data_IF_219946352616
#
_entry.id   IF_219946352616
#
_cell.length_a   1.000
_cell.length_b   1.000
_cell.length_c   1.000
_cell.angle_alpha   90.00
_cell.angle_beta   90.00
_cell.angle_gamma   90.00
#
_symmetry.space_group_name_H-M   'P 1'
#
loop_
_entity.id
_entity.type
_entity.pdbx_description
1 polymer ?
#
# COMPACT_ATOMS: atom_id res chain seq x y z
N UNK A 1 48.80 59.94 3.64
CA UNK A 1 47.27 59.77 4.38
C UNK A 1 46.77 59.24 3.16
N UNK A 2 46.82 58.99 1.86
CA UNK A 2 46.03 58.13 0.21
C UNK A 2 46.25 56.78 0.52
N UNK A 3 47.94 56.26 1.17
CA UNK A 3 48.14 54.89 0.71
C UNK A 3 47.72 53.93 2.61
N UNK A 4 47.34 54.78 2.88
CA UNK A 4 46.68 54.16 4.60
C UNK A 4 45.21 53.66 4.19
N UNK A 5 44.78 54.38 3.31
CA UNK A 5 43.38 54.00 3.20
C UNK A 5 43.06 52.76 2.33
N UNK A 6 43.99 52.81 1.46
CA UNK A 6 43.93 51.69 0.34
C UNK A 6 44.54 50.47 1.06
N UNK A 7 45.45 50.79 2.04
CA UNK A 7 45.29 49.00 3.15
C UNK A 7 43.92 48.57 3.79
N UNK A 8 43.45 49.64 4.27
CA UNK A 8 42.03 49.13 4.94
C UNK A 8 41.11 48.53 4.19
N UNK A 9 41.06 49.34 2.34
CA UNK A 9 39.73 48.77 2.11
C UNK A 9 40.52 47.71 1.21
N UNK A 10 41.69 46.84 1.30
CA UNK A 10 42.07 45.63 1.23
C UNK A 10 41.86 44.36 1.88
N UNK A 11 41.73 44.78 3.47
CA UNK A 11 40.85 44.05 4.62
C UNK A 11 39.76 43.64 4.53
N UNK A 12 38.75 44.07 3.64
CA UNK A 12 37.44 44.10 4.07
C UNK A 12 37.30 42.81 3.23
N UNK A 13 37.67 42.49 1.87
CA UNK A 13 37.70 42.01 1.14
C UNK A 13 37.98 40.00 1.43
N UNK A 14 38.63 40.42 2.36
CA UNK A 14 39.37 38.83 3.03
C UNK A 14 38.06 38.10 4.03
N UNK A 15 36.75 38.34 4.37
CA UNK A 15 35.67 38.06 5.51
C UNK A 15 35.12 37.49 4.62
N UNK A 16 35.05 36.62 3.41
CA UNK A 16 34.39 35.96 3.34
C UNK A 16 34.85 34.01 3.99
N UNK A 17 34.39 33.66 4.93
CA UNK A 17 34.83 32.78 5.16
C UNK A 17 33.56 31.79 4.87
N UNK A 18 33.85 30.78 4.18
CA UNK A 18 32.55 29.99 3.50
C UNK A 18 32.03 29.12 4.73
N UNK A 19 30.71 29.93 5.67
CA UNK A 19 30.09 29.18 6.51
C UNK A 19 28.94 27.81 6.12
N UNK A 20 29.87 26.73 6.13
CA UNK A 20 29.34 25.41 5.94
C UNK A 20 28.05 25.07 6.90
N UNK A 21 27.01 24.65 6.13
CA UNK A 21 25.71 24.81 7.00
C UNK A 21 25.70 23.83 7.69
N UNK A 22 25.74 24.38 9.13
CA UNK A 22 25.29 23.66 10.40
C UNK A 22 24.54 22.57 10.08
N UNK A 23 24.61 20.94 10.09
CA UNK A 23 23.12 20.33 10.26
C UNK A 23 22.88 20.17 11.29
N UNK A 24 21.66 20.40 11.62
CA UNK A 24 21.16 19.79 13.12
C UNK A 24 21.56 18.63 13.52
N UNK A 25 22.19 19.10 14.38
CA UNK A 25 23.24 17.12 15.31
C UNK A 25 21.96 17.13 16.03
N UNK A 26 20.62 16.66 15.77
CA UNK A 26 19.72 16.22 16.79
C UNK A 26 19.48 14.66 17.07
N UNK A 27 21.01 13.80 17.30
CA UNK A 27 21.31 12.71 17.71
C UNK A 27 20.31 11.76 17.72
N UNK A 28 19.07 12.33 18.68
CA UNK A 28 18.01 11.56 19.49
C UNK A 28 17.18 11.50 17.99
N UNK A 29 16.88 12.22 17.42
CA UNK A 29 15.79 12.39 16.11
C UNK A 29 16.23 11.39 15.00
N UNK A 30 17.61 10.84 15.06
CA UNK A 30 18.36 10.28 13.98
C UNK A 30 18.22 8.96 14.64
N UNK A 31 18.40 8.45 15.79
CA UNK A 31 17.95 7.39 16.17
C UNK A 31 16.53 7.15 16.28
N UNK A 32 16.02 7.71 16.94
CA UNK A 32 14.49 7.72 16.62
C UNK A 32 13.69 6.73 15.10
N UNK A 33 14.27 7.86 14.81
CA UNK A 33 13.69 7.88 12.61
C UNK A 33 14.43 6.09 12.53
N UNK A 34 16.00 6.08 12.92
CA UNK A 34 16.65 4.60 12.15
C UNK A 34 15.77 3.25 13.62
N UNK A 35 15.60 3.50 14.32
CA UNK A 35 14.79 2.67 15.05
C UNK A 35 13.17 2.33 14.86
N UNK A 36 12.50 3.34 14.11
CA UNK A 36 11.18 2.90 13.63
C UNK A 36 11.24 2.71 12.12
N UNK A 37 12.16 3.33 11.33
CA UNK A 37 12.35 2.27 10.15
C UNK A 37 12.96 0.88 9.82
N UNK A 38 13.64 0.51 11.29
CA UNK A 38 14.08 -0.92 11.43
C UNK A 38 12.61 -1.11 11.85
N UNK A 39 11.67 -1.31 12.94
CA UNK A 39 10.46 -1.82 13.54
C UNK A 39 9.45 -2.06 11.91
N UNK A 40 9.25 -1.01 11.05
CA UNK A 40 7.99 -1.23 10.06
C UNK A 40 9.53 -2.19 9.20
N UNK A 41 10.21 -2.11 8.71
CA UNK A 41 11.27 -3.23 7.99
C UNK A 41 10.58 -4.76 8.37
N UNK A 42 10.95 -4.61 9.52
CA UNK A 42 10.51 -6.02 9.86
C UNK A 42 9.17 -6.33 10.26
N UNK A 43 8.32 -5.64 10.13
CA UNK A 43 7.18 -5.82 10.40
C UNK A 43 6.53 -5.87 8.73
N UNK A 44 6.72 -5.36 7.84
CA UNK A 44 6.67 -5.59 6.55
C UNK A 44 7.23 -7.26 6.20
N UNK A 45 8.02 -7.53 6.72
CA UNK A 45 8.88 -8.93 6.25
C UNK A 45 8.09 -9.98 7.24
N UNK A 46 7.41 -9.81 8.49
CA UNK A 46 6.93 -10.68 9.01
C UNK A 46 5.31 -10.62 8.20
N UNK A 47 5.01 -9.76 7.67
CA UNK A 47 3.53 -9.82 6.83
C UNK A 47 3.36 -10.41 5.74
N UNK A 48 4.67 -10.25 5.02
CA UNK A 48 4.73 -11.44 3.96
C UNK A 48 5.35 -12.56 4.19
N UNK A 49 6.04 -13.20 5.56
CA UNK A 49 6.01 -14.44 5.38
C UNK A 49 4.79 -15.06 6.06
N UNK A 50 3.79 -14.00 6.87
CA UNK A 50 1.85 -14.63 7.22
C UNK A 50 1.02 -14.77 5.96
N UNK A 51 1.53 -13.86 4.96
CA UNK A 51 1.05 -13.97 3.33
C UNK A 51 1.07 -15.35 2.80
N UNK A 52 2.58 -15.39 2.83
CA UNK A 52 3.21 -16.82 1.99
C UNK A 52 2.84 -17.95 2.73
N UNK A 53 2.53 -17.90 4.08
CA UNK A 53 2.06 -18.93 4.87
C UNK A 53 0.72 -19.02 4.51
N UNK A 54 -0.08 -18.54 4.43
CA UNK A 54 -1.43 -18.66 4.63
C UNK A 54 -1.57 -19.01 2.89
N UNK A 55 -1.18 -18.70 1.70
CA UNK A 55 -1.14 -19.02 0.46
C UNK A 55 -0.70 -20.52 0.51
N UNK A 56 0.22 -21.15 0.76
CA UNK A 56 0.73 -22.16 1.22
C UNK A 56 -0.35 -23.04 1.62
N UNK A 57 -1.14 -22.89 2.57
CA UNK A 57 -2.13 -23.42 3.47
C UNK A 57 -3.46 -23.62 2.53
N UNK A 58 -3.52 -22.50 1.43
CA UNK A 58 -4.77 -22.99 0.85
C UNK A 58 -4.17 -23.68 -1.21
N UNK A 59 -4.20 -25.32 -0.76
CA UNK A 59 -3.37 -25.89 -1.61
C UNK A 59 -4.02 -26.28 -3.17
N UNK A 60 -5.42 -25.63 -3.18
CA UNK A 60 -6.28 -25.70 -4.88
C UNK A 60 -6.30 -24.54 -4.85
N UNK A 61 -5.08 -23.53 -5.01
CA UNK A 61 -4.96 -21.89 -5.45
C UNK A 61 -3.22 -22.17 -6.13
N UNK A 62 -3.73 -21.52 -6.80
CA UNK A 62 -2.29 -21.13 -7.66
C UNK A 62 -1.67 -19.74 -6.92
N UNK A 63 -0.90 -19.18 -6.20
CA UNK A 63 -1.04 -18.02 -5.60
C UNK A 63 0.25 -17.21 -6.13
N UNK A 64 -0.21 -15.98 -7.02
CA UNK A 64 1.03 -15.16 -7.60
C UNK A 64 1.72 -14.24 -6.97
N UNK A 65 2.36 -13.24 -6.97
CA UNK A 65 2.93 -12.08 -6.60
C UNK A 65 2.81 -11.21 -7.34
N UNK A 66 2.55 -10.00 -6.73
CA UNK A 66 2.17 -9.12 -7.29
C UNK A 66 3.96 -7.82 -7.52
N UNK A 67 3.54 -6.78 -7.93
CA UNK A 67 4.77 -6.24 -7.60
C UNK A 67 4.49 -4.77 -6.62
N UNK A 68 3.24 -4.75 -5.30
CA UNK A 68 2.62 -3.89 -5.14
C UNK A 68 3.00 -5.11 -3.64
N UNK A 69 3.30 -6.17 -3.67
CA UNK A 69 3.69 -6.88 -2.19
C UNK A 69 2.49 -7.93 -2.17
N UNK A 70 1.14 -7.32 -2.80
CA UNK A 70 0.38 -8.66 -2.59
C UNK A 70 0.28 -9.79 -3.12
N UNK A 71 -0.31 -11.15 -2.51
CA UNK A 71 -0.38 -12.59 -3.29
C UNK A 71 -2.05 -12.28 -3.57
N UNK A 72 -2.33 -13.04 -4.86
CA UNK A 72 -3.54 -12.81 -5.41
C UNK A 72 -3.45 -14.46 -6.59
N UNK A 73 -4.79 -15.19 -6.14
CA UNK A 73 -5.46 -16.20 -7.36
C UNK A 73 -6.64 -15.74 -7.84
N UNK A 74 -7.04 -16.69 -9.02
CA UNK A 74 -8.41 -16.34 -9.58
C UNK A 74 -9.37 -17.59 -9.43
N UNK A 75 -10.01 -18.56 -8.51
CA UNK A 75 -11.01 -18.74 -8.60
C UNK A 75 -11.81 -18.92 -9.68
N UNK A 76 -11.91 -18.19 -10.24
CA UNK A 76 -12.73 -17.73 -11.82
C UNK A 76 -12.26 -17.01 -12.89
N UNK A 77 -11.86 -17.42 -13.68
CA UNK A 77 -11.20 -16.63 -15.14
C UNK A 77 -12.38 -16.38 -15.39
N UNK A 78 -12.11 -15.26 -16.44
CA UNK A 78 -13.33 -15.05 -18.10
C UNK A 78 -13.24 -16.02 -18.53
N UNK A 79 -14.04 -16.33 -19.28
CA UNK A 79 -13.69 -16.99 -20.89
C UNK A 79 -13.56 -15.88 -22.24
N UNK A 80 -13.79 -15.05 -21.97
CA UNK A 80 -13.98 -13.79 -23.02
C UNK A 80 -12.74 -13.04 -22.55
N UNK A 81 -12.12 -12.74 -23.67
CA UNK A 81 -10.94 -11.70 -24.06
C UNK A 81 -11.85 -9.90 -23.83
N UNK A 82 -12.21 -9.48 -22.86
CA UNK A 82 -12.93 -8.05 -22.43
C UNK A 82 -11.21 -7.56 -21.59
N UNK A 83 -11.25 -6.53 -22.38
CA UNK A 83 -10.33 -5.67 -21.50
C UNK A 83 -9.99 -5.76 -20.25
N UNK A 84 -9.05 -5.13 -19.35
CA UNK A 84 -9.23 -4.90 -17.86
C UNK A 84 -9.61 -3.59 -18.16
N UNK A 85 -9.82 -2.98 -17.20
CA UNK A 85 -10.67 -1.69 -16.56
C UNK A 85 -9.86 -0.65 -16.89
N UNK A 86 -9.93 0.44 -17.57
CA UNK A 86 -9.30 1.40 -17.09
C UNK A 86 -9.67 2.56 -16.63
N UNK A 87 -8.91 3.70 -16.20
CA UNK A 87 -9.59 5.43 -15.81
C UNK A 87 -10.43 5.69 -16.51
N UNK A 88 -11.38 5.78 -14.76
CA UNK A 88 -12.97 6.49 -15.61
C UNK A 88 -13.74 5.39 -15.59
N UNK A 89 -13.85 3.76 -16.00
CA UNK A 89 -14.50 2.55 -16.47
C UNK A 89 -15.36 2.82 -15.08
N UNK A 90 -16.66 2.34 -15.47
CA UNK A 90 -17.39 2.08 -14.10
C UNK A 90 -17.27 0.46 -13.92
N UNK A 91 -17.25 0.17 -12.28
CA UNK A 91 -17.22 -1.33 -12.05
C UNK A 91 -17.86 -1.68 -11.46
N UNK A 92 -18.78 -3.01 -10.98
CA UNK A 92 -19.26 -3.76 -9.99
C UNK A 92 -18.89 -4.66 -9.55
N UNK A 93 -18.62 -4.73 -8.33
CA UNK A 93 -17.84 -5.52 -7.51
C UNK A 93 -18.89 -6.08 -6.11
N UNK A 94 -18.75 -7.13 -5.62
CA UNK A 94 -19.15 -7.83 -4.19
C UNK A 94 -17.63 -8.23 -3.79
N UNK A 95 -18.10 -8.29 -2.11
CA UNK A 95 -16.43 -8.87 -1.48
C UNK A 95 -16.58 -9.45 -0.17
N UNK A 96 -16.17 -10.49 0.18
CA UNK A 96 -15.96 -10.37 1.51
C UNK A 96 -14.37 -10.27 2.31
N UNK A 97 -14.34 -9.79 3.42
CA UNK A 97 -13.03 -9.58 4.12
C UNK A 97 -12.74 -11.11 5.07
N UNK A 98 -11.92 -11.51 5.06
CA UNK A 98 -11.17 -12.83 5.85
C UNK A 98 -10.05 -12.70 6.46
N UNK A 99 -9.55 -12.56 7.66
CA UNK A 99 -8.53 -13.19 8.26
C UNK A 99 -7.41 -13.86 7.19
N UNK A 100 -6.61 -14.20 7.63
CA UNK A 100 -5.43 -15.07 6.91
C UNK A 100 -6.37 -16.84 7.33
N UNK A 101 -6.29 -17.25 8.10
CA UNK A 101 -7.05 -18.19 8.89
C UNK A 101 -8.62 -18.42 7.98
N UNK A 102 -9.20 -17.63 7.08
CA UNK A 102 -10.44 -17.79 6.31
C UNK A 102 -11.68 -17.76 7.07
N UNK A 103 -11.29 -17.06 8.82
CA UNK A 103 -12.64 -16.98 9.17
C UNK A 103 -12.82 -15.22 8.73
N UNK A 104 -14.45 -15.55 8.30
CA UNK A 104 -14.78 -14.50 7.82
C UNK A 104 -14.96 -13.18 8.82
N UNK A 105 -14.65 -11.84 8.66
CA UNK A 105 -14.75 -10.66 9.36
C UNK A 105 -16.19 -9.69 8.59
N UNK A 106 -16.22 -9.48 7.77
CA UNK A 106 -17.49 -8.69 6.51
C UNK A 106 -17.50 -9.66 5.55
N UNK A 107 -18.54 -10.08 5.86
CA UNK A 107 -19.47 -11.24 4.71
C UNK A 107 -20.28 -10.30 3.40
N UNK A 108 -19.95 -10.58 2.33
CA UNK A 108 -20.33 -10.38 1.43
C UNK A 108 -21.62 -9.54 0.94
N UNK A 109 -22.91 -10.32 2.15
CA UNK A 109 -24.31 -9.53 2.37
C UNK A 109 -23.99 -8.65 3.05
N UNK A 110 -23.38 -8.38 3.75
CA UNK A 110 -23.66 -6.85 4.64
C UNK A 110 -22.86 -6.11 3.76
N UNK A 111 -21.80 -6.54 2.93
CA UNK A 111 -21.12 -5.28 2.36
C UNK A 111 -21.62 -5.02 1.39
N UNK A 112 -22.61 -5.79 0.57
CA UNK A 112 -23.65 -5.69 -0.58
C UNK A 112 -22.94 -5.04 -1.77
N UNK A 113 -23.39 -4.63 -2.86
CA UNK A 113 -22.80 -4.17 -3.99
C UNK A 113 -22.44 -3.37 -4.16
N UNK A 114 -20.72 -2.81 -4.78
CA UNK A 114 -20.47 -2.05 -4.82
C UNK A 114 -20.45 -1.40 -6.55
N UNK A 115 -20.57 -0.29 -6.49
CA UNK A 115 -20.40 0.32 -7.91
C UNK A 115 -18.87 1.52 -7.64
N UNK A 116 -18.26 1.30 -8.75
CA UNK A 116 -16.97 2.36 -8.70
C UNK A 116 -16.19 2.53 -9.64
N UNK A 117 -15.94 4.11 -10.12
CA UNK A 117 -15.07 4.29 -11.29
C UNK A 117 -13.91 4.10 -10.92
N UNK A 118 -13.24 3.61 -11.87
CA UNK A 118 -11.48 3.56 -11.65
C UNK A 118 -10.74 4.61 -11.63
N UNK A 119 -9.97 4.69 -10.56
CA UNK A 119 -9.31 6.01 -10.30
C UNK A 119 -9.80 7.49 -10.20
N UNK A 120 -11.09 7.73 -10.41
CA UNK A 120 -12.13 8.40 -10.33
C UNK A 120 -12.76 8.74 -8.72
N UNK A 121 -12.71 7.74 -8.18
CA UNK A 121 -13.47 7.71 -7.13
C UNK A 121 -12.52 7.08 -5.58
N UNK A 122 -12.63 7.48 -4.41
CA UNK A 122 -12.04 6.87 -3.40
C UNK A 122 -12.54 5.52 -3.04
N UNK A 123 -11.34 4.52 -2.79
CA UNK A 123 -11.67 3.14 -2.32
C UNK A 123 -10.22 3.23 -1.76
N UNK A 124 -10.48 2.04 -1.07
CA UNK A 124 -9.61 1.04 -0.07
C UNK A 124 -8.32 0.35 -1.28
N UNK A 125 -7.16 0.86 -0.92
CA UNK A 125 -5.69 0.41 -1.92
C UNK A 125 -5.71 -0.89 -2.41
N UNK A 126 -6.04 -1.76 -1.36
CA UNK A 126 -6.03 -2.99 -1.76
C UNK A 126 -7.60 -3.58 -2.80
N UNK A 127 -8.56 -2.46 -2.48
CA UNK A 127 -9.59 -3.00 -3.87
C UNK A 127 -9.20 -2.24 -5.16
N UNK A 128 -8.98 -0.96 -5.17
CA UNK A 128 -8.58 -0.50 -6.30
C UNK A 128 -7.28 -1.44 -6.88
N UNK A 129 -6.28 -1.82 -6.16
CA UNK A 129 -5.00 -2.73 -6.88
C UNK A 129 -5.50 -4.34 -7.47
N UNK A 130 -6.99 -4.46 -7.11
CA UNK A 130 -7.72 -5.93 -7.28
C UNK A 130 -8.32 -5.50 -8.30
N UNK A 131 -9.45 -4.54 -8.53
CA UNK A 131 -9.72 -4.13 -9.66
C UNK A 131 -9.15 -3.75 -10.46
N UNK A 132 -7.67 -3.55 -10.53
CA UNK A 132 -7.35 -3.08 -11.85
C UNK A 132 -6.77 -4.49 -12.81
N UNK A 133 -6.63 -5.62 -11.80
CA UNK A 133 -6.39 -7.22 -12.81
C UNK A 133 -7.68 -7.96 -12.99
N UNK A 134 -9.05 -6.98 -12.70
CA UNK A 134 -9.66 -8.32 -12.63
C UNK A 134 -11.17 -7.99 -13.92
N UNK A 135 -11.41 -8.81 -14.97
CA UNK A 135 -12.00 -8.45 -15.86
C UNK A 135 -13.49 -8.82 -15.17
N UNK A 136 -14.86 -8.85 -16.11
CA UNK A 136 -15.89 -8.91 -15.60
C UNK A 136 -16.15 -10.69 -15.31
N UNK A 137 -17.29 -11.06 -14.43
CA UNK A 137 -17.34 -12.26 -14.25
C UNK A 137 -15.66 -13.24 -13.54
N UNK A 138 -15.25 -12.61 -13.56
CA UNK A 138 -14.08 -13.24 -12.65
C UNK A 138 -14.32 -13.28 -11.12
N UNK A 139 -13.69 -13.84 -10.21
CA UNK A 139 -13.56 -14.43 -9.08
C UNK A 139 -12.06 -14.64 -8.58
N UNK A 140 -11.80 -13.84 -7.83
CA UNK A 140 -10.26 -13.80 -7.21
C UNK A 140 -10.41 -13.76 -5.70
N UNK A 141 -8.93 -14.13 -5.18
CA UNK A 141 -8.78 -14.06 -3.61
C UNK A 141 -7.29 -13.11 -3.91
N UNK A 142 -7.17 -12.74 -3.03
CA UNK A 142 -6.24 -11.77 -2.71
C UNK A 142 -5.67 -11.54 -1.20
N UNK A 143 -4.59 -12.04 -1.08
CA UNK A 143 -3.41 -11.55 0.47
C UNK A 143 -3.03 -10.46 0.13
N UNK A 144 -3.63 -9.66 1.38
CA UNK A 144 -3.03 -8.49 1.52
C UNK A 144 -2.16 -7.73 2.32
N UNK A 145 -1.15 -7.25 2.50
CA UNK A 145 -0.25 -6.80 3.80
C UNK A 145 -1.14 -5.55 4.58
N UNK A 146 -0.98 -5.42 5.34
CA UNK A 146 -1.74 -4.68 6.10
C UNK A 146 -2.00 -2.82 5.66
N UNK A 147 -0.77 -2.77 5.19
CA UNK A 147 -0.82 -1.21 4.40
C UNK A 147 -1.47 -0.99 3.46
N UNK A 148 -1.94 -1.80 2.50
CA UNK A 148 -3.03 -1.82 1.79
C UNK A 148 -4.33 -1.47 1.91
N UNK A 149 -4.37 -2.43 3.19
CA UNK A 149 -5.60 -2.32 4.12
C UNK A 149 -5.98 -1.55 4.92
N UNK A 150 -6.20 -1.74 6.36
CA UNK A 150 -6.54 -0.33 7.02
C UNK A 150 -5.29 0.27 8.02
N UNK A 151 -4.17 -0.99 7.84
CA UNK A 151 -2.87 0.08 8.49
C UNK A 151 -2.75 0.17 9.82
N UNK A 152 -2.23 0.90 10.44
CA UNK A 152 -2.49 1.47 11.79
C UNK A 152 -3.21 1.68 12.72
N UNK A 153 -4.62 1.72 11.95
CA UNK A 153 -5.50 2.81 12.47
C UNK A 153 -6.34 1.69 12.44
N UNK A 154 -6.54 0.35 11.98
CA UNK A 154 -7.60 -0.56 11.98
C UNK A 154 -8.92 -0.21 11.48
N UNK A 155 -10.45 -0.65 11.28
CA UNK A 155 -11.45 -0.36 11.15
C UNK A 155 -12.47 0.37 12.01
N UNK A 156 -11.75 0.34 13.83
CA UNK A 156 -12.58 0.53 14.44
C UNK A 156 -13.70 -0.38 15.06
N UNK A 157 -13.65 -1.29 14.70
CA UNK A 157 -14.41 -2.52 14.84
C UNK A 157 -13.81 -3.67 15.06
N UNK A 158 -13.87 -4.77 13.94
CA UNK A 158 -13.16 -5.95 13.69
C UNK A 158 -11.88 -6.33 13.46
N UNK A 159 -11.56 -5.24 12.79
CA UNK A 159 -10.25 -4.91 11.80
C UNK A 159 -8.97 -5.15 12.47
N UNK A 160 -8.03 -5.16 13.37
CA UNK A 160 -7.14 -4.50 13.94
C UNK A 160 -5.90 -4.01 13.26
N UNK A 161 -5.28 -3.35 14.12
CA UNK A 161 -3.81 -2.57 13.69
C UNK A 161 -3.19 -3.43 13.30
N UNK A 162 -2.42 -2.73 11.89
CA UNK A 162 -1.66 -3.91 11.26
C UNK A 162 -2.08 -5.29 11.15
N UNK A 163 -2.87 -5.33 10.53
CA UNK A 163 -3.80 -6.86 10.35
C UNK A 163 -3.92 -6.87 8.51
N UNK A 164 -2.73 -7.99 8.25
CA UNK A 164 -3.06 -8.45 6.98
C UNK A 164 -4.50 -9.03 6.93
N UNK A 165 -4.82 -8.75 5.45
CA UNK A 165 -6.33 -9.70 5.19
C UNK A 165 -6.32 -10.20 4.16
N UNK A 166 -7.24 -11.61 3.79
CA UNK A 166 -7.59 -12.07 3.01
C UNK A 166 -9.28 -11.66 2.32
N UNK A 167 -9.25 -11.55 0.89
CA UNK A 167 -10.16 -10.49 0.40
C UNK A 167 -10.65 -12.02 -0.90
N UNK A 168 -11.58 -11.90 -0.71
CA UNK A 168 -12.59 -12.73 -2.06
C UNK A 168 -13.34 -11.78 -2.53
N UNK A 169 -12.68 -11.60 -3.73
CA UNK A 169 -13.63 -10.48 -4.41
C UNK A 169 -14.21 -11.07 -6.21
N UNK A 170 -15.58 -10.63 -5.91
CA UNK A 170 -16.39 -11.28 -7.61
C UNK A 170 -16.78 -10.36 -8.09
N UNK A 171 -15.78 -10.14 -9.87
CA UNK A 171 -16.21 -8.67 -10.41
C UNK A 171 -17.69 -8.92 -11.09
N UNK A 172 -18.44 -8.22 -10.98
CA UNK A 172 -19.84 -8.23 -11.46
C UNK A 172 -19.97 -7.82 -13.24
N UNK A 173 -20.61 -8.62 -13.96
CA UNK A 173 -20.59 -7.66 -15.46
C UNK A 173 -21.61 -6.10 -15.01
N UNK A 174 -21.25 -5.36 -15.92
CA UNK A 174 -22.14 -3.71 -16.17
C UNK A 174 -23.50 -4.28 -16.45
N UNK A 175 -24.71 -3.86 -16.29
CA UNK A 175 -25.80 -4.18 -16.69
C UNK A 175 -25.60 -3.56 -18.19
#
# INVERSE_FOLDING_TARGET
MRTIGLFFLLIFFLSCTNIEPRLPLNKGKQIFLNSSALRNKQMLVNEERLLIKSAKQDSLLSYEKSESGYLFAFKQRATSDVQLPQKGDQVRFQYQIEDLEKNIIYDKEKLGLVNYSIDEEDLLPALREALRIMRPNEVAVFLFPSYLCYSYQGDGDKIGINQPLRFTIERLKNP
#
